data_IF_266991590527
#
_entry.id   IF_266991590527
#
_cell.length_a   1.000
_cell.length_b   1.000
_cell.length_c   1.000
_cell.angle_alpha   90.00
_cell.angle_beta   90.00
_cell.angle_gamma   90.00
#
_symmetry.space_group_name_H-M   'P 1'
#
loop_
_entity.id
_entity.type
_entity.pdbx_description
1 polymer ?
#
# COMPACT_ATOMS: atom_id res chain seq x y z
N UNK A 1 -20.19 2.12 14.50
CA UNK A 1 -21.44 3.31 13.71
C UNK A 1 -21.31 4.38 14.57
N UNK A 2 -21.62 5.76 13.67
CA UNK A 2 -21.65 7.06 14.18
C UNK A 2 -22.76 7.85 13.42
N UNK A 3 -22.96 9.29 14.01
CA UNK A 3 -23.67 9.83 12.69
C UNK A 3 -23.00 11.21 12.56
N UNK A 4 -22.75 11.56 11.18
CA UNK A 4 -21.91 12.35 10.60
C UNK A 4 -22.60 13.87 11.23
N UNK A 5 -21.89 15.22 10.34
CA UNK A 5 -22.27 16.65 10.28
C UNK A 5 -23.68 16.44 9.68
N UNK A 6 -24.00 15.84 8.94
CA UNK A 6 -25.34 15.72 8.11
C UNK A 6 -26.19 14.97 9.16
N UNK A 7 -26.05 14.18 10.03
CA UNK A 7 -26.96 13.15 10.67
C UNK A 7 -27.04 11.71 10.05
N UNK A 8 -26.28 11.36 8.86
CA UNK A 8 -26.28 10.04 8.66
C UNK A 8 -25.18 9.19 9.27
N UNK A 9 -25.99 7.94 9.48
CA UNK A 9 -25.49 6.73 9.73
C UNK A 9 -23.83 6.61 8.89
N UNK A 10 -22.87 6.37 9.77
CA UNK A 10 -21.45 5.85 8.50
C UNK A 10 -20.99 5.06 9.83
N UNK A 11 -19.95 3.97 9.20
CA UNK A 11 -19.03 3.37 9.97
C UNK A 11 -17.89 4.29 10.70
N UNK A 12 -17.27 3.90 11.88
CA UNK A 12 -16.41 4.91 12.15
C UNK A 12 -15.39 3.84 12.59
N UNK A 13 -14.05 4.10 11.96
CA UNK A 13 -13.09 3.56 12.34
C UNK A 13 -12.89 1.82 11.55
N UNK A 14 -11.44 2.03 10.90
CA UNK A 14 -11.24 1.08 9.76
C UNK A 14 -10.02 0.04 10.45
N UNK A 15 -9.88 -0.37 11.77
CA UNK A 15 -8.55 -1.24 12.16
C UNK A 15 -9.02 -2.61 12.23
N UNK A 16 -8.20 -3.45 11.61
CA UNK A 16 -8.47 -4.98 11.73
C UNK A 16 -8.31 -5.48 13.73
N UNK A 17 -8.47 -6.60 13.49
CA UNK A 17 -8.44 -7.32 14.78
C UNK A 17 -6.88 -7.62 15.30
N UNK A 18 -5.84 -7.54 14.29
CA UNK A 18 -4.78 -7.75 14.35
C UNK A 18 -3.82 -6.89 15.49
N UNK A 19 -3.27 -7.74 16.03
CA UNK A 19 -2.38 -7.36 16.77
C UNK A 19 -1.42 -6.56 16.18
N UNK A 20 -1.62 -5.82 15.76
CA UNK A 20 -0.37 -4.99 15.40
C UNK A 20 -0.32 -3.26 15.18
N UNK A 21 -0.13 -2.80 16.30
CA UNK A 21 -0.53 -1.45 16.76
C UNK A 21 0.46 -0.80 15.55
N UNK A 22 1.71 -0.64 15.37
CA UNK A 22 2.17 0.04 14.68
C UNK A 22 2.59 -0.59 12.74
N UNK A 23 1.93 -1.87 12.62
CA UNK A 23 2.68 -2.45 11.43
C UNK A 23 1.32 -2.23 10.53
N UNK A 24 1.28 -2.35 9.62
CA UNK A 24 0.39 -2.51 7.97
C UNK A 24 -0.95 -3.28 8.19
N UNK A 25 -1.02 -4.48 9.00
CA UNK A 25 -2.16 -5.14 9.35
C UNK A 25 -3.02 -4.28 10.28
N UNK A 26 -2.43 -3.25 10.51
CA UNK A 26 -3.55 -2.52 11.71
C UNK A 26 -4.94 -2.30 11.09
N UNK A 27 -4.43 -1.55 10.01
CA UNK A 27 -5.98 -1.34 8.76
C UNK A 27 -6.17 -2.10 7.66
N UNK A 28 -7.28 -2.03 7.72
CA UNK A 28 -8.24 -3.13 7.27
C UNK A 28 -7.95 -2.53 5.79
N UNK A 29 -8.11 -1.39 5.77
CA UNK A 29 -7.83 -0.60 4.06
C UNK A 29 -6.63 -1.01 3.37
N UNK A 30 -5.64 -0.98 4.04
CA UNK A 30 -3.54 -1.75 3.96
C UNK A 30 -3.87 -3.05 3.58
N UNK A 31 -4.39 -3.54 4.56
CA UNK A 31 -4.10 -5.20 4.52
C UNK A 31 -5.43 -5.65 2.86
N UNK A 32 -6.47 -4.64 2.72
CA UNK A 32 -6.87 -5.22 1.67
C UNK A 32 -6.13 -4.62 0.54
N UNK A 33 -5.55 -3.70 -0.04
CA UNK A 33 -4.75 -3.45 -0.76
C UNK A 33 -3.81 -4.77 -1.03
N UNK A 34 -2.95 -4.97 -0.01
CA UNK A 34 -2.34 -6.16 -0.40
C UNK A 34 -2.89 -7.10 -0.57
N UNK A 35 -4.04 -7.82 -0.04
CA UNK A 35 -4.78 -9.03 -0.75
C UNK A 35 -5.11 -8.76 -2.19
N UNK A 36 -5.61 -7.51 -2.61
CA UNK A 36 -6.08 -7.09 -3.74
C UNK A 36 -4.85 -7.74 -4.54
N UNK A 37 -3.69 -6.62 -4.82
CA UNK A 37 -2.31 -7.22 -5.56
C UNK A 37 -2.08 -8.12 -5.21
N UNK A 38 -2.10 -9.16 -4.02
CA UNK A 38 -1.75 -10.36 -3.93
C UNK A 38 -2.59 -11.22 -4.82
N UNK A 39 -3.74 -10.97 -5.20
CA UNK A 39 -4.45 -11.68 -6.11
C UNK A 39 -4.54 -11.23 -7.22
N UNK A 40 -4.70 -9.87 -7.87
CA UNK A 40 -3.55 -10.30 -9.24
C UNK A 40 -2.66 -10.25 -9.44
N UNK A 41 -1.42 -10.45 -8.84
CA UNK A 41 -0.32 -11.14 -9.24
C UNK A 41 -0.53 -12.48 -9.57
N UNK A 42 -1.57 -13.32 -8.43
CA UNK A 42 -1.79 -14.72 -8.81
C UNK A 42 -2.63 -14.84 -9.63
N UNK A 43 -3.15 -14.03 -10.01
CA UNK A 43 -4.58 -14.78 -11.39
C UNK A 43 -3.71 -14.72 -12.56
N UNK A 44 -2.53 -13.49 -12.72
CA UNK A 44 -2.00 -13.28 -14.08
C UNK A 44 -0.78 -14.49 -13.85
N UNK A 45 -0.14 -14.71 -13.14
CA UNK A 45 0.91 -15.90 -12.82
C UNK A 45 -0.16 -17.14 -13.52
N UNK A 46 -1.14 -17.47 -12.70
CA UNK A 46 -1.71 -18.55 -13.29
C UNK A 46 -1.63 -18.94 -14.66
N UNK A 47 -1.93 -17.60 -15.55
CA UNK A 47 -2.20 -17.57 -16.99
C UNK A 47 -1.19 -18.32 -17.68
N UNK A 48 0.09 -17.65 -17.31
CA UNK A 48 1.09 -17.91 -17.92
C UNK A 48 2.46 -18.99 -17.35
N UNK A 49 1.75 -19.91 -16.13
CA UNK A 49 1.76 -20.93 -15.78
C UNK A 49 2.07 -22.14 -16.72
N UNK A 50 3.20 -23.11 -16.19
CA UNK A 50 3.35 -24.24 -17.32
C UNK A 50 4.43 -24.22 -18.42
N UNK A 51 4.53 -23.05 -18.34
CA UNK A 51 5.59 -22.63 -19.51
C UNK A 51 7.60 -22.96 -19.16
N UNK A 52 7.87 -23.22 -19.54
CA UNK A 52 9.42 -23.75 -19.43
C UNK A 52 10.18 -22.10 -19.40
N UNK A 53 10.59 -22.19 -17.93
CA UNK A 53 11.34 -21.11 -17.11
C UNK A 53 12.30 -21.07 -18.02
N UNK A 54 12.55 -20.39 -19.40
CA UNK A 54 13.56 -19.52 -19.77
C UNK A 54 14.00 -18.00 -18.68
N UNK A 55 15.34 -17.49 -19.00
CA UNK A 55 15.60 -16.32 -18.22
C UNK A 55 14.70 -15.42 -19.05
N UNK A 56 14.85 -15.03 -20.82
CA UNK A 56 13.97 -14.43 -21.22
C UNK A 56 12.06 -14.08 -21.09
N UNK A 57 11.39 -15.81 -20.77
CA UNK A 57 10.35 -15.78 -20.20
C UNK A 57 10.11 -15.24 -19.14
N UNK A 58 11.02 -15.32 -17.66
CA UNK A 58 10.70 -14.46 -16.68
C UNK A 58 10.88 -13.41 -16.70
N UNK A 59 11.96 -13.00 -17.50
CA UNK A 59 11.93 -10.93 -18.32
C UNK A 59 10.52 -10.57 -18.77
N UNK A 60 10.77 -11.09 -19.66
CA UNK A 60 9.52 -10.70 -20.74
C UNK A 60 7.83 -10.93 -19.78
N UNK A 61 7.67 -12.58 -19.58
CA UNK A 61 6.49 -12.77 -18.92
C UNK A 61 5.89 -12.52 -17.50
N UNK A 62 6.59 -12.77 -16.80
CA UNK A 62 6.84 -12.43 -15.62
C UNK A 62 7.00 -10.89 -14.93
N UNK A 63 8.16 -10.50 -14.97
CA UNK A 63 8.75 -9.60 -14.12
C UNK A 63 8.23 -8.24 -14.59
N UNK A 64 8.60 -8.22 -16.33
CA UNK A 64 7.77 -6.60 -17.09
C UNK A 64 6.34 -6.25 -17.00
N UNK A 65 5.69 -7.85 -16.85
CA UNK A 65 3.89 -7.25 -16.46
C UNK A 65 3.90 -7.24 -15.00
N UNK A 66 4.31 -8.05 -14.13
CA UNK A 66 4.11 -7.24 -12.47
C UNK A 66 4.82 -5.91 -12.48
N UNK A 67 5.47 -5.72 -12.64
CA UNK A 67 6.34 -4.42 -12.83
C UNK A 67 5.29 -3.41 -13.27
N UNK A 68 4.88 -3.46 -14.94
CA UNK A 68 3.53 -2.41 -15.92
C UNK A 68 2.09 -2.58 -14.42
N UNK A 69 2.14 -3.74 -13.82
CA UNK A 69 1.00 -3.55 -12.62
C UNK A 69 1.08 -3.12 -11.95
N UNK A 70 2.13 -2.72 -11.44
CA UNK A 70 2.42 -2.54 -9.88
C UNK A 70 2.34 -0.89 -10.35
N UNK A 71 3.21 -0.39 -11.36
CA UNK A 71 3.31 0.97 -11.52
C UNK A 71 1.64 1.50 -11.83
N UNK A 72 0.77 0.65 -12.49
CA UNK A 72 -0.58 1.73 -12.64
C UNK A 72 -1.28 1.46 -11.14
N UNK A 73 -1.00 0.67 -10.64
CA UNK A 73 -1.46 1.14 -9.01
C UNK A 73 -0.64 2.31 -8.34
N UNK A 74 1.02 2.31 -8.34
CA UNK A 74 1.16 3.59 -7.87
C UNK A 74 1.17 4.77 -8.25
N UNK A 75 0.41 4.94 -9.78
CA UNK A 75 0.03 6.07 -10.39
C UNK A 75 -1.47 6.74 -9.89
N UNK A 76 -1.94 5.31 -9.27
CA UNK A 76 -3.26 5.72 -9.40
C UNK A 76 -3.56 5.71 -7.23
N UNK A 77 -2.60 6.10 -7.16
CA UNK A 77 -2.43 5.98 -5.54
C UNK A 77 -3.12 4.90 -4.35
N UNK A 78 -3.10 3.60 -4.79
CA UNK A 78 -3.23 2.47 -4.33
C UNK A 78 -2.13 2.22 -3.54
N UNK A 79 -0.70 2.41 -3.74
CA UNK A 79 0.27 1.74 -3.56
C UNK A 79 0.98 3.51 -3.43
N UNK A 80 2.03 3.75 -2.57
CA UNK A 80 3.01 4.38 -2.62
C UNK A 80 4.19 4.08 -3.40
N UNK A 81 4.12 3.20 -3.33
CA UNK A 81 6.07 2.27 -3.75
C UNK A 81 5.76 0.64 -3.73
N UNK A 82 6.49 0.40 -4.37
CA UNK A 82 7.23 -1.46 -4.30
C UNK A 82 8.83 -1.38 -4.81
N UNK A 83 8.96 -2.79 -4.10
CA UNK A 83 10.37 -3.44 -4.75
C UNK A 83 9.93 -5.07 -5.03
N UNK A 84 10.10 -5.02 -6.35
CA UNK A 84 9.93 -6.46 -6.78
C UNK A 84 11.01 -6.77 -7.53
N UNK A 85 11.22 -8.08 -7.00
CA UNK A 85 12.63 -8.95 -7.51
C UNK A 85 12.46 -10.36 -7.59
N UNK A 86 12.38 -10.55 -9.16
CA UNK A 86 12.48 -11.90 -9.37
C UNK A 86 13.97 -12.83 -9.34
N UNK A 87 13.45 -13.89 -8.97
CA UNK A 87 15.25 -14.75 -8.84
C UNK A 87 14.87 -15.69 -10.12
N UNK A 88 15.97 -15.85 -10.87
CA UNK A 88 16.44 -16.36 -12.53
C UNK A 88 17.78 -17.04 -12.10
N UNK A 89 17.88 -17.33 -10.87
CA UNK A 89 19.04 -18.44 -10.46
C UNK A 89 18.67 -20.06 -11.88
N UNK A 90 19.75 -20.37 -12.03
CA UNK A 90 18.85 -21.44 -12.52
C UNK A 90 19.20 -22.69 -12.28
N UNK A 91 19.54 -22.76 -11.12
CA UNK A 91 19.38 -24.39 -10.08
C UNK A 91 18.33 -24.08 -9.90
N UNK A 92 17.26 -23.44 -9.30
CA UNK A 92 15.79 -23.18 -9.14
C UNK A 92 15.20 -23.26 -10.37
N UNK A 93 15.32 -22.73 -11.53
CA UNK A 93 14.81 -22.62 -13.10
C UNK A 93 14.97 -24.10 -13.10
N UNK A 94 15.75 -24.62 -13.26
CA UNK A 94 15.87 -26.30 -13.46
C UNK A 94 15.05 -27.23 -12.90
N UNK A 95 14.67 -26.75 -11.35
CA UNK A 95 13.71 -27.49 -10.88
C UNK A 95 11.75 -27.25 -10.82
N UNK A 96 12.05 -26.09 -11.71
CA UNK A 96 10.41 -25.44 -12.18
C UNK A 96 10.13 -24.39 -11.01
N UNK A 97 11.04 -24.08 -10.06
CA UNK A 97 10.51 -22.89 -9.20
C UNK A 97 11.28 -21.27 -9.83
N UNK A 98 10.15 -20.95 -9.48
CA UNK A 98 10.33 -19.20 -9.70
C UNK A 98 9.92 -18.49 -8.53
N UNK A 99 11.14 -17.87 -7.95
CA UNK A 99 10.80 -17.25 -6.24
C UNK A 99 10.58 -15.99 -6.99
N UNK A 100 9.72 -15.29 -6.54
CA UNK A 100 9.09 -13.85 -6.27
C UNK A 100 9.32 -13.37 -5.18
N UNK A 101 10.29 -11.61 -5.12
CA UNK A 101 10.24 -11.35 -3.34
C UNK A 101 9.93 -10.02 -4.03
N UNK A 102 8.51 -9.40 -3.33
CA UNK A 102 7.46 -8.05 -3.57
C UNK A 102 7.19 -7.63 -2.59
N UNK A 103 7.87 -6.25 -2.47
CA UNK A 103 7.62 -5.26 -0.66
C UNK A 103 7.24 -4.18 -1.82
N UNK A 104 5.73 -3.98 -0.64
CA UNK A 104 5.16 -3.27 -1.50
C UNK A 104 4.45 -1.57 -0.06
N UNK A 105 4.34 -0.71 -0.17
CA UNK A 105 4.28 0.46 1.02
C UNK A 105 2.91 0.48 0.45
N UNK A 106 1.77 0.13 1.00
CA UNK A 106 0.33 0.28 0.35
C UNK A 106 0.15 1.69 1.47
N UNK A 107 -1.17 2.57 0.71
CA UNK A 107 -1.36 3.85 1.56
C UNK A 107 -2.30 3.29 2.68
N UNK A 108 -2.30 4.31 3.60
CA UNK A 108 -2.81 3.75 4.65
C UNK A 108 -3.80 5.38 5.08
N UNK A 109 -4.56 4.90 5.99
CA UNK A 109 -5.99 6.08 6.16
C UNK A 109 -5.27 7.09 7.44
N UNK A 110 -5.69 8.26 7.36
CA UNK A 110 -5.58 9.41 7.78
C UNK A 110 -6.58 9.24 9.08
N UNK A 111 -5.84 8.16 10.21
CA UNK A 111 -6.68 8.33 11.05
C UNK A 111 -6.96 9.25 12.46
N UNK A 112 -5.60 10.20 12.68
CA UNK A 112 -5.73 11.03 13.89
C UNK A 112 -5.37 12.57 13.01
N UNK A 113 -5.81 13.55 13.25
CA UNK A 113 -5.72 14.56 13.15
C UNK A 113 -5.42 15.62 13.88
N UNK A 114 -4.25 16.06 14.33
CA UNK A 114 -4.09 17.41 15.10
C UNK A 114 -3.64 18.21 15.01
N UNK A 115 -4.84 19.11 15.38
CA UNK A 115 -5.33 20.68 15.20
C UNK A 115 -4.44 21.39 16.37
N UNK A 116 -3.69 22.16 15.69
CA UNK A 116 -3.25 23.29 16.60
C UNK A 116 -3.10 24.57 16.29
N UNK A 117 -4.12 24.91 17.13
CA UNK A 117 -4.08 27.13 17.10
C UNK A 117 -3.28 27.74 17.80
N UNK A 118 -2.31 28.35 17.32
CA UNK A 118 -1.60 29.00 17.59
C UNK A 118 -2.65 30.60 17.63
N UNK A 119 -2.80 31.22 18.59
CA UNK A 119 -3.39 32.79 18.73
C UNK A 119 -1.94 33.69 18.64
N UNK A 120 -1.61 34.55 18.21
CA UNK A 120 -0.25 35.50 18.10
C UNK A 120 -1.10 36.29 19.44
N UNK A 121 0.20 36.42 19.87
CA UNK A 121 0.20 37.78 21.40
C UNK A 121 0.00 38.78 20.81
N UNK A 122 -0.87 39.64 20.76
CA UNK A 122 -1.17 41.10 20.39
C UNK A 122 -0.50 41.33 21.97
N UNK A 123 0.85 42.14 21.53
CA UNK A 123 1.52 43.52 22.56
C UNK A 123 0.47 44.31 22.58
N UNK A 124 -0.42 44.72 23.63
CA UNK A 124 -0.62 45.92 23.97
C UNK A 124 0.55 47.08 23.75
N UNK A 125 -0.21 47.96 23.10
CA UNK A 125 0.71 49.10 22.92
C UNK A 125 0.40 49.65 24.42
N UNK A 126 1.42 50.12 24.63
CA UNK A 126 1.85 50.39 26.38
C UNK A 126 0.67 51.88 26.46
N UNK A 127 0.05 52.52 27.00
CA UNK A 127 -0.83 53.76 27.38
C UNK A 127 0.07 54.85 27.14
N UNK A 128 0.12 55.71 26.44
CA UNK A 128 1.08 57.07 26.73
C UNK A 128 1.55 57.60 27.75
N UNK A 129 2.08 57.56 28.56
CA UNK A 129 2.35 58.51 29.87
C UNK A 129 1.71 59.44 29.26
N UNK A 130 0.54 60.36 30.36
CA UNK A 130 0.12 61.84 29.97
C UNK A 130 1.41 62.20 31.04
#
# INVERSE_FOLDING_TARGET
IIRDVDNHLCFYGCRTQADDPYGVLKFFTSYRILRYLERCCRHYLLQVAGQVLTRDFMDQQIETPLKRLLDEQVEQGTILGYDLFVDKDSNKRMQGICDITLNVMPTGPAETFVLKIDVPEFSRPEPAKA
#
